data_IF_393972434734
#
_entry.id   IF_393972434734
#
_cell.length_a   1.000
_cell.length_b   1.000
_cell.length_c   1.000
_cell.angle_alpha   90.00
_cell.angle_beta   90.00
_cell.angle_gamma   90.00
#
_symmetry.space_group_name_H-M   'P 1'
#
loop_
_entity.id
_entity.type
_entity.pdbx_description
1 polymer ?
#
# COMPACT_ATOMS: atom_id res chain seq x y z
N UNK A 1 -3.02 -9.76 15.84
CA UNK A 1 -2.86 -9.53 14.13
C UNK A 1 -2.45 -7.73 14.07
N UNK A 2 -1.86 -7.77 13.36
CA UNK A 2 -1.47 -6.37 12.57
C UNK A 2 -2.53 -6.51 11.29
N UNK A 3 -2.82 -5.15 10.95
CA UNK A 3 -3.16 -5.12 9.87
C UNK A 3 -3.63 -3.48 9.62
N UNK A 4 -2.38 -3.16 8.64
CA UNK A 4 -2.35 -1.78 8.12
C UNK A 4 -3.78 -1.49 6.98
N UNK A 5 -3.77 -0.03 7.46
CA UNK A 5 -5.16 0.52 6.46
C UNK A 5 -5.18 2.37 7.07
N UNK A 6 -5.24 2.49 5.29
CA UNK A 6 -4.80 4.31 5.95
C UNK A 6 -6.44 5.24 5.73
N UNK A 7 -7.09 4.62 4.77
CA UNK A 7 -8.36 6.05 4.64
C UNK A 7 -10.01 4.36 4.84
N UNK A 8 -9.45 4.73 6.27
CA UNK A 8 -10.30 4.16 7.61
C UNK A 8 -11.75 4.04 7.69
N UNK A 9 -12.15 5.73 7.03
CA UNK A 9 -13.31 6.26 7.04
C UNK A 9 -14.61 5.04 6.51
N UNK A 10 -15.74 4.96 7.21
CA UNK A 10 -16.88 4.05 6.97
C UNK A 10 -16.66 2.85 6.61
N UNK A 11 -15.46 2.33 7.43
CA UNK A 11 -15.08 0.91 7.40
C UNK A 11 -15.79 0.63 8.56
N UNK A 12 -16.60 0.82 9.46
CA UNK A 12 -17.11 0.71 10.16
C UNK A 12 -15.53 0.49 11.71
N UNK A 13 -15.93 -0.21 12.93
CA UNK A 13 -15.45 -0.41 13.79
C UNK A 13 -14.23 -1.27 13.86
N UNK A 14 -13.20 -1.09 14.07
CA UNK A 14 -11.71 -2.09 14.30
C UNK A 14 -11.57 -2.52 12.93
N UNK A 15 -11.73 -2.40 11.67
CA UNK A 15 -11.16 -3.27 10.33
C UNK A 15 -10.27 -4.33 10.53
N UNK A 16 -9.15 -4.18 11.12
CA UNK A 16 -8.08 -5.31 11.43
C UNK A 16 -9.56 -6.28 12.19
N UNK A 17 -9.91 -6.07 13.27
CA UNK A 17 -10.61 -7.18 13.94
C UNK A 17 -12.21 -7.53 12.66
N UNK A 18 -12.37 -6.75 12.32
CA UNK A 18 -13.59 -7.29 11.58
C UNK A 18 -12.93 -8.19 10.00
N UNK A 19 -11.62 -8.13 9.45
CA UNK A 19 -10.89 -8.56 8.80
C UNK A 19 -10.73 -10.27 9.21
N UNK A 20 -10.38 -10.39 11.05
CA UNK A 20 -9.81 -11.47 11.83
C UNK A 20 -11.00 -12.54 11.65
N UNK A 21 -12.67 -11.74 12.09
CA UNK A 21 -14.04 -12.25 11.95
C UNK A 21 -14.06 -13.11 11.24
N UNK A 22 -14.32 -12.30 9.54
CA UNK A 22 -14.64 -12.76 8.08
C UNK A 22 -13.79 -13.82 8.13
N UNK A 23 -12.80 -13.67 8.31
CA UNK A 23 -11.46 -14.95 7.71
C UNK A 23 -12.05 -15.50 8.72
N UNK A 24 -12.53 -16.34 9.76
CA UNK A 24 -13.00 -17.16 10.51
C UNK A 24 -12.23 -17.39 12.13
N UNK A 25 -11.12 -16.14 12.51
CA UNK A 25 -10.24 -16.72 13.26
C UNK A 25 -11.00 -16.56 14.67
N UNK A 26 -10.71 -17.13 15.89
CA UNK A 26 -10.84 -17.48 17.20
C UNK A 26 -11.16 -16.08 17.45
N UNK A 27 -12.33 -15.50 18.50
CA UNK A 27 -13.18 -14.09 18.98
C UNK A 27 -11.78 -13.86 19.78
N UNK A 28 -10.94 -14.56 20.53
CA UNK A 28 -9.99 -14.46 21.20
C UNK A 28 -8.87 -13.55 20.96
N UNK A 29 -8.56 -13.46 19.54
CA UNK A 29 -7.70 -13.15 18.52
C UNK A 29 -7.54 -11.52 18.63
N UNK A 30 -6.45 -11.40 19.20
CA UNK A 30 -6.06 -9.39 19.28
C UNK A 30 -5.47 -8.76 18.27
N UNK A 31 -6.24 -7.87 17.71
CA UNK A 31 -6.56 -7.34 16.61
C UNK A 31 -5.98 -5.48 17.07
N UNK A 32 -5.23 -5.28 15.93
CA UNK A 32 -4.62 -3.54 15.84
C UNK A 32 -4.85 -3.14 14.70
N UNK A 33 -5.66 -2.55 14.38
CA UNK A 33 -5.25 -1.52 12.60
C UNK A 33 -4.26 -0.46 13.04
N UNK A 34 -3.42 -0.41 11.84
CA UNK A 34 -2.04 0.35 12.04
C UNK A 34 -2.43 1.14 10.60
N UNK A 35 -1.84 2.76 10.90
CA UNK A 35 -1.82 3.48 9.67
C UNK A 35 -0.24 4.38 9.78
N UNK A 36 0.33 4.10 9.06
CA UNK A 36 1.34 4.71 8.57
C UNK A 36 1.71 5.03 7.01
N UNK A 37 0.13 5.84 7.01
CA UNK A 37 0.41 6.12 5.15
C UNK A 37 0.46 4.35 4.25
N UNK A 38 1.62 4.42 3.27
CA UNK A 38 1.50 3.35 2.18
C UNK A 38 2.54 2.65 2.82
N UNK A 39 2.98 3.04 3.97
CA UNK A 39 4.19 2.23 5.00
C UNK A 39 3.48 1.16 5.89
N UNK A 40 2.17 1.72 6.12
CA UNK A 40 1.11 0.83 7.08
C UNK A 40 1.33 -1.14 6.85
N UNK A 41 1.10 -1.33 5.50
CA UNK A 41 1.38 -2.98 5.37
C UNK A 41 2.77 -3.13 6.50
N UNK A 42 3.46 -2.81 5.90
CA UNK A 42 4.91 -2.95 6.27
C UNK A 42 5.52 -2.74 7.89
N UNK A 43 4.91 -1.56 8.17
CA UNK A 43 5.06 -0.87 9.86
C UNK A 43 3.75 -2.26 10.34
N UNK A 44 3.13 -2.62 10.02
CA UNK A 44 1.82 -3.91 10.46
C UNK A 44 3.16 -4.99 11.27
N UNK A 45 3.68 -5.16 9.75
CA UNK A 45 4.86 -6.81 10.04
C UNK A 45 5.65 -6.31 10.89
N UNK A 46 6.30 -5.14 11.24
CA UNK A 46 7.78 -4.57 11.68
C UNK A 46 7.03 -4.75 13.04
N UNK A 47 5.91 -4.37 13.72
CA UNK A 47 5.18 -4.59 15.07
C UNK A 47 5.12 -5.79 15.61
N UNK A 48 4.71 -6.50 14.54
CA UNK A 48 4.35 -8.23 14.61
C UNK A 48 5.62 -8.55 15.04
N UNK A 49 6.61 -8.23 14.47
CA UNK A 49 8.13 -9.20 14.30
C UNK A 49 8.83 -8.73 15.85
N UNK A 50 8.27 -7.71 16.07
CA UNK A 50 8.80 -7.00 17.60
C UNK A 50 8.19 -7.71 19.25
N UNK A 51 6.63 -8.18 18.81
CA UNK A 51 5.90 -8.76 19.44
C UNK A 51 6.51 -10.11 19.66
N UNK A 52 6.78 -10.94 18.07
CA UNK A 52 7.64 -11.53 18.78
C UNK A 52 9.06 -11.78 19.31
N UNK A 53 9.56 -11.11 18.92
CA UNK A 53 11.08 -10.53 19.61
C UNK A 53 10.68 -10.93 21.48
N UNK A 54 9.56 -9.93 21.81
CA UNK A 54 9.77 -9.63 23.02
C UNK A 54 9.25 -10.59 23.80
N UNK A 55 8.43 -11.70 23.02
CA UNK A 55 7.98 -12.93 23.92
C UNK A 55 6.54 -12.79 24.31
N UNK A 56 5.85 -11.77 23.95
CA UNK A 56 4.53 -11.21 23.79
C UNK A 56 3.50 -11.91 23.21
N UNK A 57 3.81 -12.80 22.16
CA UNK A 57 3.62 -13.76 21.09
C UNK A 57 4.02 -14.73 20.70
N UNK A 58 3.52 -16.01 20.37
CA UNK A 58 4.37 -16.80 19.74
C UNK A 58 3.76 -16.81 17.80
N UNK A 59 2.93 -16.71 17.88
CA UNK A 59 2.51 -16.39 16.45
C UNK A 59 1.50 -14.75 16.40
N UNK A 60 1.73 -14.55 14.83
CA UNK A 60 1.38 -13.10 14.92
C UNK A 60 1.19 -12.77 13.37
N UNK A 61 -0.31 -12.72 12.64
CA UNK A 61 -0.47 -12.62 11.08
C UNK A 61 -0.57 -10.93 11.42
N UNK A 62 0.58 -10.55 10.05
CA UNK A 62 0.09 -9.17 10.00
C UNK A 62 0.47 -8.75 8.82
N UNK A 63 0.02 -7.47 8.14
CA UNK A 63 -0.17 -7.45 6.62
C UNK A 63 -0.80 -6.38 6.29
N UNK A 64 -1.37 -5.72 5.13
CA UNK A 64 -2.25 -4.42 4.75
C UNK A 64 -3.42 -4.73 4.00
N UNK A 65 -4.68 -3.83 4.21
CA UNK A 65 -5.60 -3.69 3.26
C UNK A 65 -5.78 -2.54 3.21
N UNK A 66 -6.26 -2.21 1.93
CA UNK A 66 -7.15 -0.99 1.33
C UNK A 66 -8.38 -1.13 0.30
N UNK A 67 -8.91 -0.57 0.39
CA UNK A 67 -10.19 -0.21 -0.96
C UNK A 67 -10.42 1.00 -0.54
N UNK A 68 -9.33 1.40 -1.96
CA UNK A 68 -9.79 2.78 -2.53
C UNK A 68 -11.37 3.33 -3.18
N UNK A 69 -11.72 2.11 -4.09
CA UNK A 69 -13.00 2.25 -4.10
C UNK A 69 -14.05 2.49 -3.59
N UNK A 70 -14.17 2.42 -2.12
CA UNK A 70 -15.23 2.54 -1.30
C UNK A 70 -15.03 3.74 -0.08
N UNK A 71 -13.77 4.58 -0.46
CA UNK A 71 -13.62 5.33 0.38
C UNK A 71 -14.41 6.38 0.42
N UNK A 72 -15.30 6.66 1.15
CA UNK A 72 -16.75 7.54 1.26
C UNK A 72 -15.64 9.26 1.05
N UNK A 73 -16.25 10.18 0.62
CA UNK A 73 -16.63 11.51 0.49
C UNK A 73 -17.01 11.99 2.24
N UNK A 74 -15.92 13.01 2.49
CA UNK A 74 -16.52 13.54 3.97
C UNK A 74 -17.53 14.67 4.20
N UNK A 75 -18.12 15.18 5.35
CA UNK A 75 -19.36 16.18 5.80
C UNK A 75 -18.69 16.57 6.87
N UNK A 76 -18.18 17.86 7.15
CA UNK A 76 -17.75 18.34 8.45
C UNK A 76 -19.00 18.27 9.54
N UNK A 77 -19.11 17.90 10.79
CA UNK A 77 -19.99 17.96 11.94
C UNK A 77 -20.51 19.10 12.16
N UNK A 78 -21.49 19.56 12.00
CA UNK A 78 -21.59 21.14 12.42
C UNK A 78 -22.86 21.73 11.46
N UNK A 79 -23.00 23.11 11.79
CA UNK A 79 -24.39 23.67 11.16
C UNK A 79 -23.91 24.04 9.50
N UNK A 80 -24.30 23.90 8.55
CA UNK A 80 -24.49 23.99 7.00
C UNK A 80 -24.46 25.59 7.34
N UNK A 81 -23.02 26.19 6.74
CA UNK A 81 -23.30 27.48 6.42
C UNK A 81 -23.74 28.18 4.91
N UNK A 82 -24.21 29.26 5.43
CA UNK A 82 -25.31 30.42 4.10
C UNK A 82 -24.28 30.44 2.89
N UNK A 83 -24.71 29.89 1.79
CA UNK A 83 -24.00 30.07 0.88
C UNK A 83 -23.09 28.48 0.73
N UNK A 84 -23.03 27.24 1.36
CA UNK A 84 -23.37 25.83 0.64
C UNK A 84 -22.30 25.90 1.47
N UNK A 85 -21.71 24.00 1.13
CA UNK A 85 -20.94 23.06 1.73
C UNK A 85 -20.00 22.50 0.64
N UNK A 86 -18.80 22.52 1.07
CA UNK A 86 -18.23 21.25 0.54
C UNK A 86 -17.74 19.61 0.53
N UNK A 87 -18.17 18.60 0.27
CA UNK A 87 -17.99 17.49 0.34
C UNK A 87 -16.73 17.68 -0.36
N UNK A 88 -15.82 16.52 0.87
CA UNK A 88 -14.53 16.55 1.00
C UNK A 88 -14.19 14.72 0.04
N UNK A 89 -13.26 14.67 -0.38
CA UNK A 89 -12.86 13.68 -1.00
C UNK A 89 -11.99 12.71 -0.18
N UNK A 90 -12.17 11.63 0.37
CA UNK A 90 -11.22 11.01 1.53
C UNK A 90 -9.94 10.49 0.91
N UNK A 91 -9.98 10.43 -0.35
CA UNK A 91 -8.76 9.92 -0.75
C UNK A 91 -8.00 10.49 -0.84
N UNK A 92 -8.36 11.99 -1.47
CA UNK A 92 -7.82 12.73 -1.28
C UNK A 92 -7.12 13.50 0.10
N UNK A 93 -8.51 13.46 0.80
CA UNK A 93 -8.07 14.05 2.38
C UNK A 93 -7.26 13.82 2.79
N UNK A 94 -7.59 12.51 2.94
CA UNK A 94 -6.49 11.29 4.34
C UNK A 94 -5.28 10.59 3.69
N UNK A 95 -5.35 10.20 2.29
CA UNK A 95 -4.14 9.52 1.75
C UNK A 95 -3.40 10.53 0.63
N UNK A 96 -3.40 11.85 0.17
CA UNK A 96 -2.67 12.04 -1.16
C UNK A 96 -2.35 13.87 -1.06
N UNK A 97 -3.31 13.96 0.20
CA UNK A 97 -2.54 15.07 0.50
C UNK A 97 -1.68 15.95 1.43
N UNK A 98 -0.59 16.54 1.68
CA UNK A 98 0.54 16.53 2.26
C UNK A 98 -0.11 17.87 3.15
N UNK A 99 -0.34 17.41 4.49
CA UNK A 99 -0.70 18.32 5.46
C UNK A 99 -0.30 19.57 5.94
N UNK A 100 1.28 19.87 5.73
CA UNK A 100 2.00 20.58 5.89
C UNK A 100 1.94 21.80 4.77
N UNK A 101 2.08 21.28 3.09
CA UNK A 101 2.27 22.14 2.04
C UNK A 101 0.98 22.08 1.63
N UNK A 102 -0.13 21.80 1.90
CA UNK A 102 -1.42 21.57 0.91
C UNK A 102 -1.46 20.88 -0.33
N UNK A 103 -0.66 20.49 -0.57
CA UNK A 103 -0.59 19.81 -2.29
C UNK A 103 -0.92 18.47 -2.13
N UNK A 104 -1.11 17.93 -3.47
CA UNK A 104 -1.03 16.16 -4.03
C UNK A 104 0.39 15.99 -3.73
N UNK A 105 0.29 14.32 -3.39
CA UNK A 105 1.69 13.94 -2.95
C UNK A 105 2.40 13.66 -4.31
N UNK A 106 2.09 14.07 -5.39
CA UNK A 106 2.45 14.16 -6.56
C UNK A 106 3.38 15.45 -6.85
N UNK A 107 2.96 16.94 -6.48
CA UNK A 107 3.68 17.18 -6.56
C UNK A 107 5.01 17.52 -5.61
N UNK A 108 4.84 16.41 -4.51
CA UNK A 108 6.27 16.33 -3.64
C UNK A 108 7.04 15.00 -4.94
N UNK A 109 6.60 14.54 -5.24
CA UNK A 109 7.54 14.08 -6.81
C UNK A 109 8.40 14.87 -7.50
N UNK A 110 7.25 15.81 -7.86
CA UNK A 110 7.94 17.16 -8.84
C UNK A 110 8.80 17.50 -7.99
N UNK A 111 8.56 18.08 -7.30
CA UNK A 111 10.11 19.01 -6.26
C UNK A 111 11.36 18.11 -6.25
N UNK A 112 11.07 16.21 -6.15
CA UNK A 112 12.35 15.86 -5.86
C UNK A 112 12.98 15.36 -7.29
N UNK A 113 11.86 15.40 -8.25
CA UNK A 113 12.71 15.53 -9.77
C UNK A 113 13.00 16.36 -9.87
N UNK A 114 13.04 17.47 -9.67
CA UNK A 114 13.53 18.76 -10.15
C UNK A 114 14.80 18.82 -9.26
N UNK A 115 14.74 18.45 -8.02
CA UNK A 115 16.05 18.80 -6.84
C UNK A 115 17.27 17.80 -7.60
N UNK A 116 16.40 16.18 -7.76
CA UNK A 116 17.67 15.44 -8.51
C UNK A 116 17.94 15.51 -10.50
N UNK A 117 17.23 16.47 -10.92
CA UNK A 117 17.67 16.29 -12.07
C UNK A 117 17.03 15.03 -12.82
N UNK A 118 15.75 14.87 -12.18
CA UNK A 118 14.92 13.42 -12.90
C UNK A 118 14.12 13.91 -14.49
N UNK A 119 13.85 13.38 -15.49
CA UNK A 119 13.82 14.18 -16.24
C UNK A 119 12.12 12.98 -16.91
N UNK A 120 11.72 13.50 -17.21
CA UNK A 120 10.14 13.02 -17.64
C UNK A 120 10.51 11.41 -18.73
N UNK A 121 11.41 11.38 -19.32
CA UNK A 121 11.89 10.77 -20.50
C UNK A 121 12.47 9.14 -19.44
N UNK A 122 13.01 9.89 -18.57
CA UNK A 122 13.66 8.72 -17.46
C UNK A 122 12.26 7.96 -16.51
N UNK A 123 10.89 9.20 -16.76
CA UNK A 123 10.17 8.63 -15.71
C UNK A 123 9.49 7.39 -16.60
N UNK A 124 9.32 8.00 -18.01
CA UNK A 124 8.10 6.97 -18.73
C UNK A 124 9.18 6.03 -19.03
N UNK A 125 10.82 5.73 -19.47
CA UNK A 125 10.87 4.68 -19.34
C UNK A 125 10.69 3.59 -18.04
N UNK A 126 10.96 4.60 -17.07
CA UNK A 126 10.61 3.69 -16.13
C UNK A 126 9.44 2.66 -15.84
N UNK A 127 8.00 3.76 -16.02
CA UNK A 127 7.02 2.84 -16.09
C UNK A 127 6.83 2.07 -16.97
N UNK A 128 7.06 2.32 -18.28
CA UNK A 128 7.16 1.26 -19.67
C UNK A 128 8.25 0.35 -19.05
N UNK A 129 9.26 0.03 -18.86
CA UNK A 129 9.83 -1.26 -17.74
C UNK A 129 9.31 -1.85 -16.54
N UNK A 130 8.49 -1.24 -15.77
CA UNK A 130 7.66 -1.47 -14.82
C UNK A 130 6.26 -2.97 -15.37
N UNK A 131 5.48 -1.94 -16.39
CA UNK A 131 5.00 -2.51 -17.11
C UNK A 131 4.77 -4.13 -17.99
N UNK A 132 6.29 -3.95 -18.41
CA UNK A 132 6.61 -4.58 -19.18
C UNK A 132 7.06 -6.01 -17.93
N UNK A 133 7.91 -5.79 -17.29
CA UNK A 133 8.34 -6.64 -16.22
C UNK A 133 6.96 -7.43 -15.38
N UNK A 134 5.76 -6.44 -14.93
CA UNK A 134 4.80 -7.48 -14.48
C UNK A 134 3.86 -8.32 -15.38
N UNK A 135 3.87 -7.80 -16.83
CA UNK A 135 3.71 -8.72 -17.66
C UNK A 135 4.50 -10.05 -18.16
N UNK A 136 6.01 -9.85 -18.16
CA UNK A 136 6.54 -10.74 -17.95
C UNK A 136 6.44 -12.30 -16.64
N UNK A 137 6.25 -11.50 -15.46
CA UNK A 137 6.34 -12.17 -14.66
C UNK A 137 4.69 -13.16 -14.25
N UNK A 138 3.59 -12.44 -15.23
CA UNK A 138 2.39 -13.18 -15.13
C UNK A 138 2.60 -14.06 -16.52
N UNK A 139 2.92 -14.00 -17.50
CA UNK A 139 3.41 -14.72 -18.09
C UNK A 139 4.22 -15.98 -17.53
N UNK A 140 5.36 -16.02 -16.69
CA UNK A 140 6.07 -16.64 -16.26
C UNK A 140 5.59 -17.58 -15.21
N UNK A 141 4.19 -17.05 -14.96
CA UNK A 141 3.09 -17.49 -13.55
C UNK A 141 4.35 -17.42 -12.24
N UNK A 142 5.05 -16.21 -11.75
CA UNK A 142 5.90 -15.59 -10.65
C UNK A 142 4.87 -15.67 -9.27
N UNK A 143 3.43 -15.34 -9.93
CA UNK A 143 2.62 -14.81 -8.72
C UNK A 143 1.69 -16.28 -8.09
N UNK A 144 2.07 -17.47 -9.25
CA UNK A 144 0.68 -18.36 -8.85
C UNK A 144 0.81 -18.68 -7.21
N UNK A 145 1.92 -18.81 -6.80
CA UNK A 145 1.89 -19.00 -4.97
C UNK A 145 1.36 -18.09 -4.31
N UNK A 146 1.10 -16.68 -4.90
CA UNK A 146 0.96 -15.42 -4.35
C UNK A 146 -0.07 -15.22 -4.07
N UNK A 147 -0.79 -15.19 -5.11
CA UNK A 147 -2.41 -14.45 -5.62
C UNK A 147 -3.40 -15.42 -5.29
N UNK A 148 -4.17 -15.34 -4.07
CA UNK A 148 -5.63 -16.39 -3.89
C UNK A 148 -6.54 -15.65 -4.82
N UNK A 149 -6.91 -16.45 -5.82
CA UNK A 149 -8.31 -15.98 -6.60
C UNK A 149 -8.96 -15.44 -5.77
N UNK A 150 -10.19 -14.35 -6.24
CA UNK A 150 -11.55 -13.83 -5.66
C UNK A 150 -12.22 -14.37 -6.76
N UNK A 151 -13.49 -14.81 -5.60
CA UNK A 151 -14.96 -15.31 -6.58
C UNK A 151 -15.43 -13.56 -6.42
N UNK A 152 -15.85 -13.05 -7.55
CA UNK A 152 -16.85 -11.86 -7.54
C UNK A 152 -18.30 -12.47 -7.31
N UNK A 153 -19.36 -12.22 -7.04
CA UNK A 153 -20.36 -12.91 -7.04
C UNK A 153 -21.32 -11.76 -7.81
N UNK A 154 -22.06 -12.44 -8.77
CA UNK A 154 -22.51 -11.56 -10.33
C UNK A 154 -24.17 -12.01 -9.58
N UNK A 155 -24.87 -11.13 -9.96
CA UNK A 155 -26.01 -11.23 -10.84
C UNK A 155 -26.90 -12.54 -10.69
N UNK A 156 -28.10 -12.79 -9.87
CA UNK A 156 -28.61 -13.74 -9.84
C UNK A 156 -29.12 -14.67 -11.76
N UNK A 157 -28.49 -15.56 -11.65
CA UNK A 157 -28.43 -16.72 -13.09
C UNK A 157 -27.06 -16.26 -14.06
N UNK A 158 -26.63 -15.02 -13.13
CA UNK A 158 -24.71 -14.85 -14.15
C UNK A 158 -23.74 -15.89 -13.17
N UNK A 159 -22.82 -16.77 -13.93
CA UNK A 159 -21.33 -17.15 -12.84
C UNK A 159 -20.85 -16.41 -12.92
N UNK A 160 -19.95 -17.16 -11.15
CA UNK A 160 -19.32 -15.70 -10.96
C UNK A 160 -18.04 -15.92 -11.67
N UNK A 161 -17.30 -14.50 -11.37
CA UNK A 161 -16.20 -13.91 -11.99
C UNK A 161 -14.93 -14.47 -11.30
N UNK A 162 -14.30 -15.18 -12.17
CA UNK A 162 -13.06 -15.45 -10.80
C UNK A 162 -11.59 -14.54 -10.87
N UNK A 163 -11.61 -13.63 -10.18
CA UNK A 163 -10.70 -12.42 -10.28
C UNK A 163 -9.49 -13.18 -9.50
N UNK A 164 -8.61 -13.49 -10.45
CA UNK A 164 -7.59 -14.45 -10.55
C UNK A 164 -5.77 -13.73 -11.01
N UNK A 165 -5.55 -12.35 -11.49
CA UNK A 165 -4.68 -11.41 -11.77
C UNK A 165 -4.78 -10.07 -11.34
N UNK A 166 -3.58 -9.92 -11.46
CA UNK A 166 -3.76 -8.27 -11.16
C UNK A 166 -4.34 -7.22 -12.02
N UNK A 167 -5.34 -6.34 -12.12
CA UNK A 167 -5.64 -5.62 -13.33
C UNK A 167 -4.77 -4.97 -14.39
N UNK A 168 -4.22 -4.04 -13.52
CA UNK A 168 -3.37 -2.82 -13.76
C UNK A 168 -2.54 -2.92 -14.96
N UNK A 169 -1.66 -4.09 -14.61
CA UNK A 169 -0.10 -4.23 -15.77
C UNK A 169 -0.94 -4.25 -17.32
N UNK A 170 -2.17 -4.68 -17.34
CA UNK A 170 -2.87 -5.03 -18.44
C UNK A 170 -3.49 -3.64 -19.09
N UNK A 171 -3.76 -2.84 -18.73
CA UNK A 171 -4.44 -1.40 -18.60
C UNK A 171 -3.31 0.26 -19.24
N UNK A 172 -2.23 -0.53 -19.97
CA UNK A 172 -1.56 0.43 -20.77
C UNK A 172 -1.30 0.01 -21.69
N UNK A 173 -1.26 1.48 -22.52
CA UNK A 173 -0.93 1.93 -24.15
C UNK A 173 0.35 2.55 -24.18
N UNK A 174 1.39 1.68 -24.44
CA UNK A 174 2.64 2.38 -24.89
C UNK A 174 2.86 3.55 -25.30
N UNK A 175 2.37 3.91 -26.75
CA UNK A 175 2.49 4.58 -27.66
C UNK A 175 1.24 6.39 -27.02
N UNK A 176 0.67 6.18 -26.11
CA UNK A 176 -0.01 7.12 -25.24
C UNK A 176 0.57 7.81 -23.95
N UNK A 177 1.61 6.53 -23.65
CA UNK A 177 1.86 6.45 -22.09
C UNK A 177 3.00 7.84 -22.57
N UNK A 178 3.80 7.76 -23.40
CA UNK A 178 4.97 9.01 -23.49
C UNK A 178 4.13 10.47 -23.88
N UNK A 179 2.66 10.66 -24.43
CA UNK A 179 1.96 11.56 -24.79
C UNK A 179 0.91 12.36 -23.74
N UNK A 180 0.76 11.56 -22.70
CA UNK A 180 0.17 11.69 -21.49
C UNK A 180 0.65 13.69 -20.79
N UNK A 181 -0.28 13.91 -20.55
CA UNK A 181 -0.12 15.36 -19.86
C UNK A 181 0.26 15.30 -18.58
N UNK A 182 1.02 16.13 -17.78
CA UNK A 182 1.55 16.07 -16.34
C UNK A 182 -0.18 16.85 -15.63
N UNK A 183 -0.12 15.91 -14.76
CA UNK A 183 -1.76 16.22 -14.02
C UNK A 183 -1.23 16.95 -12.68
N UNK A 184 -0.30 17.05 -12.26
CA UNK A 184 0.20 17.76 -10.65
C UNK A 184 1.16 19.30 -11.14
N UNK A 185 1.60 19.27 -12.27
CA UNK A 185 2.31 20.72 -12.02
C UNK A 185 1.79 20.96 -13.89
N UNK A 186 1.47 22.18 -14.27
CA UNK A 186 1.35 22.07 -15.47
C UNK A 186 2.48 22.96 -15.81
N UNK A 187 3.51 23.52 -15.51
CA UNK A 187 5.06 24.20 -15.95
C UNK A 187 5.99 23.30 -15.82
N UNK A 188 6.54 23.13 -16.48
CA UNK A 188 7.82 21.83 -16.79
C UNK A 188 7.42 20.62 -15.25
N UNK A 189 6.48 19.97 -15.64
CA UNK A 189 5.95 19.40 -15.29
C UNK A 189 6.29 17.80 -15.26
N UNK A 190 6.54 16.75 -14.82
CA UNK A 190 7.43 15.32 -15.09
C UNK A 190 5.94 14.08 -15.18
N UNK A 191 5.58 14.24 -13.86
CA UNK A 191 4.32 13.08 -13.21
C UNK A 191 3.37 13.20 -14.24
N UNK A 192 3.05 12.25 -14.66
CA UNK A 192 1.84 11.84 -15.42
C UNK A 192 0.92 10.53 -14.59
N UNK A 193 -0.56 10.35 -15.03
CA UNK A 193 -1.29 9.20 -14.47
C UNK A 193 -0.28 7.85 -15.50
N UNK A 194 0.21 8.17 -16.21
CA UNK A 194 0.94 6.76 -16.88
C UNK A 194 2.74 6.38 -16.44
N UNK A 195 2.70 7.12 -15.40
CA UNK A 195 4.23 7.10 -14.99
C UNK A 195 4.11 6.98 -13.08
N UNK A 196 2.81 7.69 -12.57
CA UNK A 196 2.77 7.23 -11.11
C UNK A 196 1.43 6.52 -10.81
N UNK A 197 1.48 5.47 -9.82
CA UNK A 197 0.89 4.79 -9.07
C UNK A 197 -1.11 5.09 -9.32
N UNK A 198 -1.85 4.07 -9.68
CA UNK A 198 -2.66 4.13 -9.62
C UNK A 198 -3.65 4.34 -8.18
N UNK A 199 -5.07 4.46 -8.21
CA UNK A 199 -5.59 4.02 -6.88
C UNK A 199 -6.04 2.48 -6.78
N UNK A 200 -5.82 1.90 -6.29
CA UNK A 200 -6.52 0.11 -6.19
C UNK A 200 -6.49 -0.44 -5.29
N UNK A 201 -7.58 -1.61 -5.26
CA UNK A 201 -8.19 -2.04 -4.05
C UNK A 201 -7.21 -3.59 -3.86
N UNK A 202 -6.87 -4.21 -2.49
CA UNK A 202 -6.10 -4.82 -2.29
C UNK A 202 -5.84 -5.25 -0.91
N UNK A 203 -5.17 -6.60 -0.62
CA UNK A 203 -4.56 -7.12 0.59
C UNK A 203 -3.81 -8.14 0.52
N UNK A 204 -2.83 -7.98 1.48
CA UNK A 204 -1.54 -8.89 1.82
C UNK A 204 -1.43 -9.37 3.18
N UNK A 205 -0.99 -10.73 3.29
CA UNK A 205 -1.32 -11.21 4.88
C UNK A 205 0.14 -12.03 5.07
N UNK A 206 1.12 -11.68 6.06
CA UNK A 206 1.95 -12.67 6.69
C UNK A 206 1.73 -13.41 7.69
N UNK A 207 1.86 -14.80 8.01
CA UNK A 207 2.22 -15.57 8.98
C UNK A 207 3.37 -15.65 9.65
N UNK A 208 3.46 -14.88 10.53
CA UNK A 208 5.28 -14.63 11.22
C UNK A 208 4.82 -15.84 12.85
N UNK A 209 5.77 -16.51 12.72
CA UNK A 209 6.03 -16.94 14.25
C UNK A 209 7.61 -16.84 14.71
N UNK A 210 7.91 -17.56 15.84
CA UNK A 210 9.11 -17.48 16.59
C UNK A 210 10.05 -18.68 16.30
N UNK A 211 10.74 -19.19 16.11
CA UNK A 211 11.45 -20.22 15.30
C UNK A 211 11.30 -21.76 16.19
N UNK A 212 11.15 -21.26 17.45
CA UNK A 212 10.76 -22.51 18.36
C UNK A 212 8.87 -22.93 18.56
N UNK A 213 8.32 -22.43 18.08
CA UNK A 213 6.86 -22.44 17.26
C UNK A 213 6.61 -23.14 16.23
N UNK A 214 8.00 -22.83 14.90
CA UNK A 214 7.85 -23.17 13.53
C UNK A 214 8.38 -24.45 14.22
N UNK A 215 9.26 -25.17 14.75
CA UNK A 215 9.68 -26.14 15.20
C UNK A 215 8.04 -27.00 15.99
N UNK A 216 8.07 -26.74 16.68
CA UNK A 216 7.00 -27.25 17.88
C UNK A 216 5.64 -27.85 16.83
N UNK A 217 5.53 -26.60 15.68
CA UNK A 217 3.86 -26.94 15.04
C UNK A 217 4.79 -27.36 13.77
N UNK A 218 5.88 -28.42 13.71
CA UNK A 218 6.32 -28.74 12.91
C UNK A 218 5.59 -28.35 10.79
N UNK A 219 6.40 -26.75 11.04
CA UNK A 219 6.22 -26.01 9.53
C UNK A 219 7.61 -25.88 8.98
N UNK A 220 7.58 -25.74 7.98
CA UNK A 220 8.36 -25.15 6.92
C UNK A 220 8.84 -23.64 6.93
N UNK A 221 9.74 -22.90 7.29
CA UNK A 221 9.76 -21.50 7.27
C UNK A 221 9.94 -21.04 5.43
N UNK A 222 9.32 -20.30 5.70
CA UNK A 222 9.70 -19.75 3.99
C UNK A 222 10.89 -18.66 3.75
N UNK A 223 10.88 -17.42 4.84
CA UNK A 223 12.46 -16.62 5.22
C UNK A 223 12.52 -16.27 6.99
N UNK A 224 13.18 -15.58 6.85
CA UNK A 224 13.39 -14.73 8.39
C UNK A 224 13.79 -13.10 8.02
N UNK A 225 12.67 -12.74 9.35
CA UNK A 225 12.84 -10.97 9.11
C UNK A 225 14.27 -10.92 9.69
N UNK A 226 15.50 -10.35 9.24
CA UNK A 226 16.80 -10.55 9.87
C UNK A 226 17.03 -9.11 10.49
N UNK A 227 16.07 -8.02 9.93
CA UNK A 227 16.09 -6.48 10.83
C UNK A 227 14.58 -5.34 10.07
N UNK A 228 14.99 -4.82 10.34
CA UNK A 228 13.75 -3.05 9.74
C UNK A 228 14.40 -2.67 10.74
N UNK A 229 14.45 -1.27 9.78
CA UNK A 229 14.20 0.43 10.41
C UNK A 229 13.04 0.97 9.54
N UNK A 230 12.79 2.04 10.18
CA UNK A 230 12.12 3.42 9.46
C UNK A 230 13.11 4.78 9.44
N UNK A 231 13.07 5.37 8.73
CA UNK A 231 13.50 6.44 8.28
C UNK A 231 12.60 7.54 7.63
N UNK A 232 12.40 9.10 8.46
CA UNK A 232 12.03 10.01 7.40
C UNK A 232 13.05 11.42 7.34
N UNK A 233 12.51 12.00 6.80
CA UNK A 233 13.21 13.56 6.17
C UNK A 233 11.85 14.46 5.88
N UNK A 234 12.04 15.65 5.79
CA UNK A 234 11.07 17.08 5.51
C UNK A 234 9.86 16.28 4.81
N UNK A 235 8.51 16.72 5.11
CA UNK A 235 7.66 15.69 4.82
C UNK A 235 7.08 15.85 3.20
N UNK A 236 7.70 17.27 2.34
CA UNK A 236 7.94 17.41 0.92
C UNK A 236 8.94 16.33 0.39
N UNK A 237 9.64 15.55 1.18
CA UNK A 237 10.63 15.07 0.49
C UNK A 237 11.05 13.38 0.79
N UNK A 238 9.19 13.53 1.48
CA UNK A 238 9.23 11.66 1.51
C UNK A 238 9.64 10.99 0.38
N UNK A 239 10.00 10.98 -0.72
CA UNK A 239 10.15 10.30 -1.82
C UNK A 239 11.85 9.83 -1.62
N UNK A 240 12.51 10.11 -1.12
CA UNK A 240 13.90 9.89 -0.67
C UNK A 240 14.14 9.51 0.79
N UNK A 241 12.77 9.68 1.36
CA UNK A 241 12.55 8.84 3.26
C UNK A 241 13.09 7.54 3.26
N UNK A 242 13.13 6.36 2.01
CA UNK A 242 13.56 5.65 1.65
C UNK A 242 15.19 4.74 1.60
N UNK A 243 15.70 5.91 1.55
CA UNK A 243 17.38 6.22 0.86
C UNK A 243 17.78 6.35 2.21
N UNK A 244 17.22 7.24 3.56
CA UNK A 244 18.02 7.05 4.91
C UNK A 244 17.53 5.88 5.70
N UNK A 245 15.94 5.05 5.08
CA UNK A 245 15.36 3.98 5.98
C UNK A 245 16.47 2.74 5.30
N UNK A 246 16.32 2.53 4.77
CA UNK A 246 17.13 1.50 3.52
C UNK A 246 18.92 1.51 4.09
N UNK A 247 19.58 2.38 4.27
CA UNK A 247 21.41 2.12 4.71
C UNK A 247 21.24 1.97 6.25
N UNK A 248 20.36 2.61 7.05
CA UNK A 248 20.59 2.66 8.40
C UNK A 248 19.85 0.15 8.46
N UNK A 249 19.12 0.36 7.56
CA UNK A 249 18.69 -1.19 7.93
C UNK A 249 20.19 -2.09 7.47
N UNK A 250 20.70 -1.91 6.59
CA UNK A 250 22.03 -2.05 6.23
C UNK A 250 22.91 -2.44 7.21
N UNK A 251 23.43 -0.97 7.66
CA UNK A 251 23.91 -0.98 9.03
C UNK A 251 23.81 -1.71 9.91
N UNK A 252 22.61 -1.97 10.25
CA UNK A 252 22.06 -2.20 11.65
C UNK A 252 22.13 -3.64 11.43
N UNK A 253 21.65 -4.27 10.11
CA UNK A 253 21.77 -5.95 10.00
C UNK A 253 23.67 -6.50 9.59
N UNK A 254 24.38 -5.69 9.12
CA UNK A 254 25.27 -6.14 8.33
C UNK A 254 25.52 -6.51 7.30
N UNK A 255 25.06 -6.16 6.46
CA UNK A 255 24.53 -6.12 4.92
C UNK A 255 25.15 -5.27 4.38
N UNK A 256 25.66 -5.54 3.21
CA UNK A 256 26.46 -4.33 2.27
C UNK A 256 25.76 -4.04 0.89
#
# INVERSE_FOLDING_TARGET
VYMGNVCSGFLGQAPARQAVIFAGLPKSTICTTVNKVCASGMKAVMLAAQGLQTGAQDVILAGGMESMSNVPYYMKRGETPYGGMQLVDGIVFDGFTDVYNKFHMGNCAENTAKKLSITRQQQDDYAISSYRRSAAAYEAKAFADEIVPIELPQKRGVPAVLFSEDEEYKKVNFDKLTKLTTVFQKENGTVTAGNASNLNDGAAALVLMTADTAKRLNVKPLARVVGFADGECDPIDFPIAPAVAIPKLLEKTGVD
#
